data_IF_535330657188
#
_entry.id   IF_535330657188
#
_cell.length_a   1.000
_cell.length_b   1.000
_cell.length_c   1.000
_cell.angle_alpha   90.00
_cell.angle_beta   90.00
_cell.angle_gamma   90.00
#
_symmetry.space_group_name_H-M   'P 1'
#
loop_
_entity.id
_entity.type
_entity.pdbx_description
1 polymer ?
#
# COMPACT_ATOMS: atom_id res chain seq x y z
N UNK A 1 -2.74 9.24 27.79
CA UNK A 1 -4.37 8.43 27.52
C UNK A 1 -3.90 7.65 26.13
N UNK A 2 -4.27 7.11 25.72
CA UNK A 2 -3.97 5.86 24.82
C UNK A 2 -4.13 6.38 23.30
N UNK A 3 -3.17 6.05 22.46
CA UNK A 3 -3.53 6.36 20.52
C UNK A 3 -4.04 5.01 20.13
N UNK A 4 -5.05 5.43 19.44
CA UNK A 4 -5.40 4.24 18.32
C UNK A 4 -4.81 3.97 17.19
N UNK A 5 -4.77 3.18 16.56
CA UNK A 5 -4.27 3.30 14.86
C UNK A 5 -5.39 2.25 14.43
N UNK A 6 -5.76 2.34 13.54
CA UNK A 6 -6.54 1.48 12.11
C UNK A 6 -5.45 0.42 11.98
N UNK A 7 -5.28 -0.86 12.42
CA UNK A 7 -4.89 -1.85 11.84
C UNK A 7 -4.91 -2.94 10.83
N UNK A 8 -6.86 -2.31 10.23
CA UNK A 8 -7.13 -3.21 9.52
C UNK A 8 -6.57 -3.52 8.49
N UNK A 9 -5.46 -2.17 7.49
CA UNK A 9 -5.21 -2.47 6.11
C UNK A 9 -3.64 -3.77 6.24
N UNK A 10 -3.80 -3.68 7.57
CA UNK A 10 -2.21 -4.27 7.67
C UNK A 10 -2.61 -5.82 8.16
N UNK A 11 -3.49 -5.70 8.57
CA UNK A 11 -4.21 -7.38 8.41
C UNK A 11 -4.62 -7.93 7.06
N UNK A 12 -5.61 -7.20 6.56
CA UNK A 12 -6.58 -7.56 5.25
C UNK A 12 -5.25 -7.68 3.68
N UNK A 13 -3.96 -6.53 4.10
CA UNK A 13 -3.82 -6.32 2.71
C UNK A 13 -2.35 -6.84 2.77
N UNK A 14 -1.68 -8.11 1.17
CA UNK A 14 -0.32 -7.62 1.41
C UNK A 14 0.71 -6.86 0.69
N UNK A 15 -0.60 -5.86 0.02
CA UNK A 15 -0.24 -5.01 -0.68
C UNK A 15 0.50 -3.54 -0.06
N UNK A 16 0.91 -2.64 -0.81
CA UNK A 16 1.72 -1.22 -0.07
C UNK A 16 0.82 -0.70 1.04
N UNK A 17 -0.07 -0.67 1.42
CA UNK A 17 -0.98 -0.04 2.04
C UNK A 17 -0.66 -0.71 3.34
N UNK A 18 -0.50 -2.10 3.46
CA UNK A 18 -0.81 -2.81 4.44
C UNK A 18 0.78 -2.85 4.81
N UNK A 19 1.61 -3.27 4.11
CA UNK A 19 2.74 -3.21 4.25
C UNK A 19 3.48 -1.22 4.83
N UNK A 20 2.75 -0.43 4.51
CA UNK A 20 3.09 0.72 4.88
C UNK A 20 2.75 0.79 6.89
N UNK A 21 2.19 0.27 7.15
CA UNK A 21 0.67 0.31 8.55
C UNK A 21 1.73 -0.84 9.11
N UNK A 22 2.17 -1.73 8.69
CA UNK A 22 3.04 -2.84 9.07
C UNK A 22 4.51 -2.42 9.95
N UNK A 23 5.18 -1.69 8.81
CA UNK A 23 6.39 -1.00 9.17
C UNK A 23 5.83 0.08 9.64
N UNK A 24 5.24 0.89 10.12
CA UNK A 24 4.71 2.08 10.81
C UNK A 24 4.58 1.53 12.47
N UNK A 25 4.02 0.52 12.52
CA UNK A 25 3.78 0.29 14.17
C UNK A 25 4.67 -0.67 14.28
N UNK A 26 5.94 -1.34 13.35
CA UNK A 26 6.98 -2.37 13.78
C UNK A 26 8.38 -1.30 14.29
N UNK A 27 8.31 0.00 13.54
CA UNK A 27 8.93 0.96 13.94
C UNK A 27 8.83 2.22 15.32
N UNK A 28 7.36 2.07 15.02
CA UNK A 28 6.83 2.74 16.48
C UNK A 28 7.06 1.59 18.09
N UNK A 29 6.81 0.07 17.46
CA UNK A 29 7.32 -0.39 18.73
C UNK A 29 9.03 -0.71 18.94
N UNK A 30 10.02 -0.39 18.08
CA UNK A 30 11.27 -0.17 18.24
C UNK A 30 11.55 1.31 19.11
N UNK A 31 10.71 2.48 18.76
CA UNK A 31 11.47 3.76 19.08
C UNK A 31 10.32 4.36 20.65
N UNK A 32 9.37 3.50 20.87
CA UNK A 32 8.46 4.03 21.80
C UNK A 32 7.71 2.90 23.12
N UNK A 33 8.28 3.03 23.59
CA UNK A 33 7.75 1.91 24.91
C UNK A 33 6.97 2.47 26.22
N UNK A 34 6.38 4.11 25.97
CA UNK A 34 6.04 4.37 27.47
C UNK A 34 4.16 4.65 26.90
N UNK A 35 4.38 5.03 25.89
CA UNK A 35 2.88 5.25 25.27
C UNK A 35 2.10 3.86 25.01
N UNK A 36 0.83 4.14 25.15
CA UNK A 36 -0.48 2.78 25.05
C UNK A 36 -0.37 3.03 23.95
N UNK A 37 -0.66 1.81 22.89
CA UNK A 37 -1.21 2.05 21.18
C UNK A 37 -2.36 0.93 21.97
N UNK A 38 -3.43 1.19 20.97
CA UNK A 38 -4.87 0.51 20.68
C UNK A 38 -4.51 0.00 19.35
N UNK A 39 -4.14 -1.04 18.95
CA UNK A 39 -4.32 -1.68 17.48
C UNK A 39 -6.21 -2.12 16.84
N UNK A 40 -6.90 -1.17 16.56
CA UNK A 40 -8.24 -1.43 15.51
C UNK A 40 -8.34 -2.27 14.34
N UNK A 41 -8.83 -3.92 14.57
CA UNK A 41 -8.80 -4.25 13.50
C UNK A 41 -9.96 -4.72 13.27
N UNK A 42 -10.39 -4.63 12.27
CA UNK A 42 -11.95 -4.68 11.72
C UNK A 42 -12.04 -6.71 10.47
N UNK A 43 -12.60 -7.01 10.76
CA UNK A 43 -13.34 -8.69 10.25
C UNK A 43 -12.05 -9.68 10.92
N UNK A 44 -11.64 -9.20 11.71
CA UNK A 44 -10.55 -10.25 12.51
C UNK A 44 -11.33 -11.20 14.01
N UNK A 45 -10.88 -11.64 14.71
CA UNK A 45 -11.54 -12.72 15.89
C UNK A 45 -9.76 -11.97 16.51
N UNK A 46 -9.54 -12.73 17.91
CA UNK A 46 -8.33 -12.87 18.97
C UNK A 46 -7.57 -14.13 18.35
N UNK A 47 -8.25 -15.42 18.13
CA UNK A 47 -7.68 -16.64 17.33
C UNK A 47 -6.95 -16.19 16.31
N UNK A 48 -7.21 -15.33 15.25
CA UNK A 48 -6.40 -14.96 14.00
C UNK A 48 -5.45 -13.64 14.05
N UNK A 49 -5.34 -12.95 15.17
CA UNK A 49 -4.34 -11.95 15.26
C UNK A 49 -2.77 -12.27 15.33
N UNK A 50 -1.98 -11.70 14.73
CA UNK A 50 -0.77 -11.92 15.26
C UNK A 50 -0.37 -11.28 16.90
N UNK A 51 0.73 -11.93 17.13
CA UNK A 51 1.37 -11.53 18.35
C UNK A 51 1.34 -9.85 18.38
N UNK A 52 1.53 -9.43 19.49
CA UNK A 52 1.72 -7.99 19.77
C UNK A 52 3.04 -7.72 19.63
N UNK A 53 3.12 -6.17 18.36
CA UNK A 53 4.01 -6.02 18.09
C UNK A 53 5.23 -5.73 19.51
N UNK A 54 4.68 -4.78 20.48
CA UNK A 54 5.55 -4.51 21.87
C UNK A 54 4.53 -4.53 23.29
N UNK A 55 5.30 -4.56 24.39
CA UNK A 55 4.12 -4.60 25.57
C UNK A 55 3.29 -3.65 25.23
N UNK A 56 3.09 -2.21 25.31
CA UNK A 56 2.27 -1.22 25.02
C UNK A 56 1.41 -1.49 23.91
N UNK A 57 1.51 -2.26 23.17
CA UNK A 57 0.73 -2.47 22.19
C UNK A 57 -0.52 -3.25 22.37
N UNK A 58 -1.74 -3.20 22.02
CA UNK A 58 -2.93 -4.14 22.29
C UNK A 58 -3.68 -3.77 20.66
N UNK A 59 -4.21 -5.29 20.65
CA UNK A 59 -5.53 -5.61 19.91
C UNK A 59 -6.93 -5.44 19.89
N UNK A 60 -7.39 -4.75 19.59
CA UNK A 60 -8.99 -4.40 19.75
C UNK A 60 -9.47 -4.78 18.30
N UNK A 61 -9.82 -6.32 18.10
CA UNK A 61 -10.84 -6.66 16.86
C UNK A 61 -12.20 -6.78 17.05
N UNK A 62 -12.87 -6.59 16.49
CA UNK A 62 -14.07 -7.03 15.87
C UNK A 62 -14.29 -7.68 14.99
N UNK A 63 -15.64 -8.11 14.78
CA UNK A 63 -15.92 -9.42 13.73
C UNK A 63 -16.91 -8.82 12.93
N UNK A 64 -16.78 -7.70 12.95
CA UNK A 64 -17.84 -6.35 12.32
C UNK A 64 -16.63 -6.55 10.40
N UNK A 65 -16.98 -7.11 9.69
CA UNK A 65 -16.01 -6.52 8.31
C UNK A 65 -15.74 -5.24 8.01
N UNK A 66 -14.80 -4.69 7.40
CA UNK A 66 -14.44 -3.18 6.95
C UNK A 66 -15.43 -2.88 6.28
N UNK A 67 -16.21 -3.59 4.90
CA UNK A 67 -17.40 -3.59 4.10
C UNK A 67 -18.84 -3.05 5.03
N UNK A 68 -18.83 -3.89 6.09
CA UNK A 68 -19.88 -3.66 7.16
C UNK A 68 -19.56 -2.43 8.00
N UNK A 69 -18.35 -2.35 8.12
CA UNK A 69 -17.99 -0.73 8.80
C UNK A 69 -18.32 0.40 7.81
N UNK A 70 -18.14 0.15 6.40
CA UNK A 70 -18.02 0.88 5.68
C UNK A 70 -19.03 1.55 5.48
N UNK A 71 -20.16 0.44 5.31
CA UNK A 71 -21.77 1.19 5.03
C UNK A 71 -22.10 1.53 6.32
N UNK A 72 -22.16 0.81 7.43
CA UNK A 72 -22.58 1.63 9.06
C UNK A 72 -21.93 3.14 8.63
N UNK A 73 -20.70 3.03 9.19
CA UNK A 73 -20.05 4.57 9.07
C UNK A 73 -20.27 5.45 7.61
N UNK A 74 -20.10 5.32 7.00
CA UNK A 74 -20.33 6.07 5.28
C UNK A 74 -21.56 6.04 4.54
N UNK A 75 -22.08 5.06 4.66
CA UNK A 75 -23.54 5.05 3.93
C UNK A 75 -24.79 5.49 5.17
N UNK A 76 -25.08 4.38 6.33
CA UNK A 76 -26.41 5.24 7.00
C UNK A 76 -25.52 6.16 8.10
N UNK A 77 -24.14 6.29 8.20
CA UNK A 77 -23.93 7.46 9.15
C UNK A 77 -23.78 7.74 10.59
N UNK A 78 -24.42 6.36 10.99
CA UNK A 78 -24.52 6.13 12.52
C UNK A 78 -23.38 6.70 13.04
N UNK A 79 -23.54 6.85 14.51
CA UNK A 79 -22.63 7.25 15.22
C UNK A 79 -22.06 6.63 15.80
N UNK A 80 -21.71 4.80 15.45
CA UNK A 80 -20.70 4.41 16.13
C UNK A 80 -19.17 4.51 16.26
N UNK A 81 -18.68 5.65 17.21
CA UNK A 81 -17.34 6.04 17.10
C UNK A 81 -16.63 4.80 17.52
N UNK A 82 -15.39 5.19 16.86
CA UNK A 82 -14.41 3.56 17.14
C UNK A 82 -13.69 3.87 18.61
N UNK A 83 -13.90 4.46 19.48
CA UNK A 83 -14.07 4.37 20.80
C UNK A 83 -15.34 3.51 21.25
N UNK A 84 -16.00 2.84 20.63
CA UNK A 84 -16.67 1.68 21.74
C UNK A 84 -16.32 0.60 21.01
N UNK A 85 -15.42 0.65 20.37
CA UNK A 85 -14.89 -0.96 19.47
C UNK A 85 -13.08 -0.60 20.58
N UNK A 86 -12.36 0.30 20.53
CA UNK A 86 -11.24 0.38 21.13
C UNK A 86 -11.18 1.11 22.78
N UNK A 87 -11.94 1.75 23.19
CA UNK A 87 -12.46 2.17 24.64
C UNK A 87 -11.85 4.26 24.05
N UNK A 88 -11.62 5.29 24.99
CA UNK A 88 -11.38 6.34 24.47
C UNK A 88 -9.79 6.36 24.44
N UNK A 89 -9.33 7.18 24.25
CA UNK A 89 -8.25 7.02 22.99
C UNK A 89 -7.91 9.30 22.80
N UNK A 90 -6.18 9.67 23.13
CA UNK A 90 -6.31 10.94 22.22
C UNK A 90 -5.86 11.24 21.42
N UNK A 91 -5.58 10.56 20.40
CA UNK A 91 -5.33 10.39 19.27
C UNK A 91 -5.81 9.21 18.25
N UNK A 92 -6.59 9.16 17.42
CA UNK A 92 -7.06 7.95 16.55
C UNK A 92 -5.80 8.23 15.29
N UNK A 93 -5.11 7.23 14.47
CA UNK A 93 -4.79 7.36 13.29
C UNK A 93 -5.67 6.36 12.35
N UNK A 94 -5.99 7.12 11.29
CA UNK A 94 -6.85 6.52 10.61
C UNK A 94 -5.53 6.11 9.37
N UNK A 95 -5.35 5.19 9.27
CA UNK A 95 -4.29 4.43 8.16
C UNK A 95 -4.52 4.51 7.05
N UNK A 96 -5.65 4.49 6.11
CA UNK A 96 -5.93 4.38 5.05
C UNK A 96 -7.87 4.77 4.80
N UNK A 97 -7.36 6.18 4.07
CA UNK A 97 -8.21 7.17 3.22
C UNK A 97 -9.49 7.51 3.84
N UNK A 98 -10.20 7.22 4.84
CA UNK A 98 -11.48 6.96 5.47
C UNK A 98 -10.84 6.80 7.19
N UNK A 99 -12.16 7.78 7.79
CA UNK A 99 -11.91 8.20 9.02
C UNK A 99 -12.96 7.76 9.91
N UNK A 100 -13.27 7.04 10.12
CA UNK A 100 -14.31 6.41 11.43
C UNK A 100 -14.70 7.77 12.46
N UNK A 101 -16.28 7.43 12.35
CA UNK A 101 -16.56 8.11 13.85
C UNK A 101 -16.12 8.52 14.42
N UNK A 102 -15.81 9.28 15.56
CA UNK A 102 -14.96 9.85 16.69
C UNK A 102 -15.52 10.22 17.92
N UNK A 103 -14.96 10.46 19.18
CA UNK A 103 -15.80 11.65 19.97
C UNK A 103 -15.00 12.59 19.94
N UNK A 104 -15.90 13.81 20.16
CA UNK A 104 -15.47 15.72 19.70
C UNK A 104 -14.40 15.78 20.35
N UNK A 105 -13.63 14.77 21.05
CA UNK A 105 -12.16 15.54 22.25
C UNK A 105 -10.89 14.23 21.62
N UNK A 106 -11.07 13.37 20.83
CA UNK A 106 -10.20 12.40 19.86
C UNK A 106 -9.31 13.13 18.82
N UNK A 107 -8.26 13.81 19.04
CA UNK A 107 -7.81 14.02 17.56
C UNK A 107 -7.68 12.58 17.34
N UNK A 108 -7.53 13.33 15.64
CA UNK A 108 -7.56 12.77 14.47
C UNK A 108 -6.74 12.90 13.13
N UNK A 109 -5.44 11.59 13.46
CA UNK A 109 -4.95 11.69 11.77
C UNK A 109 -5.22 10.89 10.97
N UNK A 110 -4.84 11.22 9.39
CA UNK A 110 -5.38 10.42 8.41
C UNK A 110 -4.18 10.34 7.23
N UNK A 111 -4.09 9.03 7.38
CA UNK A 111 -3.21 9.13 5.82
C UNK A 111 -3.92 8.65 4.46
N UNK A 112 -3.45 9.65 3.51
CA UNK A 112 -4.08 9.30 2.12
C UNK A 112 -2.67 9.03 1.37
N UNK A 113 -2.83 7.81 0.49
CA UNK A 113 -1.53 7.46 -0.30
C UNK A 113 -1.77 8.19 -1.59
N UNK A 114 -3.07 7.96 -2.19
CA UNK A 114 -2.96 8.67 -3.58
C UNK A 114 -4.59 9.26 -3.60
N UNK A 115 -4.73 9.97 -4.45
CA UNK A 115 -6.30 10.24 -5.08
C UNK A 115 -6.14 9.73 -6.78
N UNK A 116 -5.75 8.84 -7.58
CA UNK A 116 -5.55 8.62 -8.51
C UNK A 116 -7.13 7.92 -8.86
N UNK A 117 -8.40 7.79 -8.10
CA UNK A 117 -9.31 7.45 -8.48
C UNK A 117 -10.53 8.59 -9.05
N UNK A 118 -9.54 10.11 -8.21
CA UNK A 118 -10.15 11.34 -8.47
C UNK A 118 -9.77 11.99 -9.86
N UNK A 119 -8.38 11.35 -10.32
CA UNK A 119 -7.53 12.11 -11.42
C UNK A 119 -7.50 11.25 -12.32
N UNK A 120 -7.71 9.82 -12.48
CA UNK A 120 -8.11 9.00 -13.40
C UNK A 120 -9.32 8.11 -13.61
N UNK A 121 -10.08 8.49 -13.97
CA UNK A 121 -11.50 7.70 -14.25
C UNK A 121 -11.11 6.45 -14.39
N UNK A 122 -10.32 5.57 -14.98
CA UNK A 122 -10.15 4.32 -15.33
C UNK A 122 -9.19 3.74 -14.29
N UNK A 123 -8.80 4.38 -12.97
CA UNK A 123 -8.03 3.33 -12.64
C UNK A 123 -8.78 2.80 -11.03
N UNK A 124 -9.98 2.69 -11.20
CA UNK A 124 -10.90 1.87 -10.17
C UNK A 124 -11.84 1.49 -11.20
N UNK A 125 -12.56 0.49 -10.25
CA UNK A 125 -13.79 -0.15 -10.53
C UNK A 125 -15.13 0.79 -10.27
N UNK A 126 -15.93 1.05 -11.20
CA UNK A 126 -17.21 2.10 -10.96
C UNK A 126 -17.68 2.33 -9.76
N UNK A 127 -18.11 1.55 -8.80
CA UNK A 127 -18.61 1.18 -7.56
C UNK A 127 -17.58 1.42 -6.54
N UNK A 128 -16.70 1.02 -6.96
CA UNK A 128 -14.88 1.67 -5.82
C UNK A 128 -15.37 3.02 -5.96
N UNK A 129 -14.76 3.89 -7.38
CA UNK A 129 -14.69 5.13 -7.30
C UNK A 129 -15.86 6.04 -6.83
N UNK A 130 -16.96 5.45 -7.22
CA UNK A 130 -18.03 6.38 -6.63
C UNK A 130 -18.33 6.52 -5.24
N UNK A 131 -17.93 5.36 -4.52
CA UNK A 131 -17.54 5.16 -3.06
C UNK A 131 -16.20 5.89 -2.83
N UNK A 132 -15.29 5.90 -2.95
CA UNK A 132 -13.98 6.89 -2.89
C UNK A 132 -14.58 8.02 -2.89
N UNK A 133 -15.12 8.65 -3.88
CA UNK A 133 -15.17 10.35 -4.29
C UNK A 133 -15.81 10.57 -3.07
N UNK A 134 -17.02 9.93 -2.78
CA UNK A 134 -18.56 10.29 -1.68
C UNK A 134 -17.69 10.27 -0.29
N UNK A 135 -16.34 9.35 0.58
CA UNK A 135 -16.12 9.05 1.49
C UNK A 135 -14.63 9.65 1.40
N UNK A 136 -13.72 9.71 0.82
CA UNK A 136 -12.52 10.20 0.96
C UNK A 136 -12.62 11.72 1.31
N UNK A 137 -13.48 13.00 0.48
CA UNK A 137 -13.33 14.12 0.76
C UNK A 137 -14.15 14.53 2.06
N UNK A 138 -14.72 13.76 2.72
CA UNK A 138 -15.41 14.08 3.98
C UNK A 138 -14.47 13.66 4.86
N UNK A 139 -13.73 12.69 5.25
CA UNK A 139 -12.75 12.17 5.35
C UNK A 139 -11.62 13.18 6.01
N UNK A 140 -11.16 13.92 4.84
CA UNK A 140 -10.27 14.35 4.75
C UNK A 140 -10.35 16.31 5.34
N UNK A 141 -11.56 16.70 5.12
CA UNK A 141 -12.36 17.72 6.16
C UNK A 141 -12.74 17.07 7.35
N UNK A 142 -12.96 16.15 8.26
CA UNK A 142 -13.37 15.85 9.25
C UNK A 142 -11.72 15.99 10.10
N UNK A 143 -10.73 14.82 9.37
CA UNK A 143 -9.68 14.88 10.06
C UNK A 143 -9.60 16.37 11.09
N UNK A 144 -8.22 16.17 12.02
CA UNK A 144 -7.74 17.20 12.49
C UNK A 144 -5.93 17.64 11.70
N UNK A 145 -5.62 16.44 11.25
CA UNK A 145 -4.71 16.64 10.77
C UNK A 145 -4.60 15.77 9.52
N UNK A 146 -3.59 15.52 8.45
CA UNK A 146 -3.46 14.46 7.16
C UNK A 146 -2.21 14.61 6.74
N UNK A 147 -1.54 13.07 7.01
CA UNK A 147 -0.14 12.71 6.23
C UNK A 147 -0.70 12.68 5.14
N UNK A 148 -0.17 12.92 4.09
CA UNK A 148 -0.05 12.83 2.60
C UNK A 148 1.34 12.13 2.26
N UNK A 149 1.36 10.85 1.75
CA UNK A 149 2.73 9.86 1.25
C UNK A 149 3.84 10.60 -0.31
N UNK A 150 3.29 11.90 -0.60
CA UNK A 150 3.86 12.39 -1.67
C UNK A 150 3.14 14.20 -1.71
N UNK A 151 4.30 14.84 -2.18
CA UNK A 151 3.50 16.43 -2.70
C UNK A 151 2.38 16.26 -3.42
N UNK A 152 2.84 15.38 -4.74
CA UNK A 152 1.13 15.36 -5.46
C UNK A 152 -0.04 14.80 -4.69
N UNK A 153 0.34 13.64 -4.12
CA UNK A 153 -1.46 13.63 -3.06
C UNK A 153 -1.48 15.03 -2.26
N UNK A 154 -0.21 15.52 -1.46
CA UNK A 154 -0.30 16.65 -1.04
C UNK A 154 -2.01 18.06 -1.73
N UNK A 155 -0.94 17.81 -3.08
CA UNK A 155 -1.68 18.67 -4.34
C UNK A 155 -2.46 18.43 -4.35
N UNK A 156 -3.21 17.16 -4.83
CA UNK A 156 -4.48 16.57 -5.39
C UNK A 156 -5.43 16.96 -4.00
N UNK A 157 -4.81 17.13 -2.22
CA UNK A 157 -6.40 17.41 -1.37
C UNK A 157 -6.26 18.85 -1.23
N UNK A 158 -5.27 19.52 -2.23
CA UNK A 158 -5.77 20.66 -2.05
C UNK A 158 -6.77 21.67 -2.98
N UNK A 159 -6.18 20.88 -4.40
CA UNK A 159 -6.79 21.03 -5.83
C UNK A 159 -8.06 20.68 -5.44
N UNK A 160 -8.84 19.57 -5.18
CA UNK A 160 -9.63 18.52 -5.99
C UNK A 160 -10.68 18.86 -4.36
N UNK A 161 -10.42 18.68 -3.17
CA UNK A 161 -10.85 18.62 -1.91
C UNK A 161 -10.86 20.23 -0.77
N UNK A 162 -10.17 20.95 -1.50
CA UNK A 162 -10.11 22.34 -0.95
C UNK A 162 -9.63 22.31 0.73
N UNK A 163 -8.77 21.17 0.74
CA UNK A 163 -8.10 20.86 2.56
C UNK A 163 -6.79 22.15 2.13
N UNK A 164 -7.47 22.84 3.96
CA UNK A 164 -5.92 23.88 4.06
C UNK A 164 -4.64 23.06 3.65
N UNK A 165 -3.73 24.09 3.52
CA UNK A 165 -2.20 23.25 3.61
C UNK A 165 -1.64 23.26 4.71
N UNK A 166 -1.86 23.84 5.72
CA UNK A 166 -1.57 24.17 7.01
C UNK A 166 -1.97 22.44 7.78
N UNK A 167 -3.47 21.86 7.57
CA UNK A 167 -3.51 20.58 8.25
C UNK A 167 -2.67 19.50 7.18
N UNK A 168 -1.83 19.39 5.97
CA UNK A 168 -0.99 18.12 5.52
C UNK A 168 0.20 18.59 5.50
N UNK A 169 0.89 17.37 6.04
CA UNK A 169 2.45 17.31 6.55
C UNK A 169 2.55 15.98 5.31
N UNK A 170 3.38 16.17 4.29
CA UNK A 170 3.85 15.34 3.26
C UNK A 170 4.84 14.33 4.20
N UNK A 171 4.73 13.05 4.21
CA UNK A 171 5.41 11.64 4.92
C UNK A 171 5.60 11.15 3.73
N UNK A 172 6.92 10.78 3.13
CA UNK A 172 7.42 9.65 2.42
C UNK A 172 7.04 8.48 3.02
N UNK A 173 7.02 7.47 2.36
CA UNK A 173 6.97 5.89 2.98
C UNK A 173 8.69 5.73 3.21
N UNK A 174 9.17 5.12 4.00
CA UNK A 174 10.26 4.36 4.43
C UNK A 174 10.73 3.70 3.59
N UNK A 175 12.03 2.88 3.39
CA UNK A 175 12.80 1.89 2.67
C UNK A 175 13.06 1.08 3.86
N UNK A 176 12.60 -0.24 3.57
CA UNK A 176 13.07 -1.61 5.03
C UNK A 176 14.66 -1.50 4.38
N UNK A 177 15.33 -1.99 5.68
CA UNK A 177 16.52 -2.37 5.73
C UNK A 177 17.23 -3.38 4.78
N UNK A 178 16.37 -4.62 4.87
CA UNK A 178 16.56 -5.38 3.63
C UNK A 178 16.72 -4.91 2.63
N UNK A 179 16.68 -3.91 1.97
CA UNK A 179 16.72 -3.44 0.76
C UNK A 179 17.85 -2.91 0.36
N UNK A 180 19.25 -3.66 0.17
CA UNK A 180 20.20 -3.29 0.67
C UNK A 180 21.51 -4.33 -0.97
N UNK A 181 22.07 -3.90 -1.47
CA UNK A 181 23.23 -4.56 -2.28
C UNK A 181 23.16 -5.63 -1.94
N UNK A 182 23.02 -6.64 -2.68
CA UNK A 182 23.50 -7.87 -2.85
C UNK A 182 24.25 -8.53 -3.52
N UNK A 183 25.80 -8.73 -3.07
CA UNK A 183 26.73 -9.00 -3.53
C UNK A 183 27.32 -10.13 -3.96
N UNK A 184 27.09 -11.23 -3.36
CA UNK A 184 27.39 -12.61 -2.98
C UNK A 184 26.40 -13.35 -4.33
N UNK A 185 27.37 -13.46 -5.73
CA UNK A 185 27.08 -14.06 -6.88
C UNK A 185 25.94 -14.99 -6.52
N UNK A 186 26.54 -16.25 -6.04
CA UNK A 186 25.43 -17.50 -5.89
C UNK A 186 24.05 -16.95 -5.21
N UNK A 187 23.95 -15.77 -4.46
CA UNK A 187 22.18 -15.77 -4.24
C UNK A 187 22.40 -15.05 -5.30
N UNK A 188 22.26 -14.05 -5.97
CA UNK A 188 21.82 -13.54 -7.25
C UNK A 188 21.67 -15.12 -8.56
N UNK A 189 22.60 -15.96 -8.61
CA UNK A 189 22.23 -16.94 -9.47
C UNK A 189 21.10 -17.82 -8.77
N UNK A 190 21.06 -17.92 -7.92
CA UNK A 190 19.92 -19.21 -6.94
C UNK A 190 18.21 -18.04 -7.62
N UNK A 191 18.13 -17.01 -7.28
CA UNK A 191 17.24 -15.94 -7.53
C UNK A 191 16.97 -15.97 -8.75
N UNK A 192 17.95 -15.52 -9.81
CA UNK A 192 17.99 -15.56 -11.32
C UNK A 192 16.97 -17.39 -11.78
N UNK A 193 17.87 -18.26 -11.25
CA UNK A 193 17.19 -19.72 -11.09
C UNK A 193 15.72 -19.50 -11.16
N UNK A 194 15.71 -19.41 -9.81
CA UNK A 194 14.57 -19.70 -9.04
C UNK A 194 13.19 -18.76 -10.33
N UNK A 195 13.40 -17.41 -10.75
CA UNK A 195 12.69 -16.71 -11.47
C UNK A 195 12.74 -17.02 -12.86
N UNK A 196 13.54 -18.23 -13.45
CA UNK A 196 13.98 -18.44 -14.97
C UNK A 196 14.47 -17.45 -15.78
N UNK A 197 14.55 -16.25 -15.10
CA UNK A 197 15.46 -14.87 -15.73
C UNK A 197 16.40 -15.56 -16.96
N UNK A 198 17.58 -16.47 -16.08
CA UNK A 198 18.61 -17.02 -16.88
C UNK A 198 19.85 -15.71 -16.74
N UNK A 199 21.01 -16.05 -17.95
CA UNK A 199 22.50 -15.58 -17.40
C UNK A 199 22.26 -14.05 -18.10
N UNK A 200 21.45 -13.82 -18.61
CA UNK A 200 21.36 -12.41 -19.95
C UNK A 200 21.40 -11.14 -18.92
N UNK A 201 21.68 -10.34 -19.14
CA UNK A 201 21.55 -8.65 -18.34
C UNK A 201 20.08 -8.60 -18.35
N UNK A 202 19.48 -8.26 -17.71
CA UNK A 202 18.13 -7.71 -17.49
C UNK A 202 17.84 -6.05 -16.83
N UNK A 203 16.22 -5.62 -17.63
CA UNK A 203 15.90 -4.62 -16.81
C UNK A 203 14.74 -5.16 -15.58
N UNK A 204 14.72 -4.55 -14.92
CA UNK A 204 13.79 -5.04 -13.62
C UNK A 204 12.40 -3.94 -13.64
N UNK A 205 11.08 -4.66 -13.62
CA UNK A 205 9.97 -4.06 -13.22
C UNK A 205 9.24 -4.40 -12.34
N UNK A 206 8.89 -3.97 -11.06
CA UNK A 206 8.06 -4.67 -9.65
C UNK A 206 6.86 -4.02 -9.74
N UNK A 207 5.91 -4.94 -9.77
CA UNK A 207 3.91 -4.70 -9.42
C UNK A 207 3.06 -5.89 -10.58
N UNK A 208 2.34 -5.59 -9.36
CA UNK A 208 0.75 -6.29 -9.69
C UNK A 208 0.39 -5.78 -11.49
N UNK A 209 0.55 -6.88 -12.13
CA UNK A 209 -0.08 -6.88 -13.36
C UNK A 209 -1.02 -6.31 -13.81
N UNK A 210 -1.17 -4.99 -14.04
CA UNK A 210 -2.87 -4.28 -14.13
C UNK A 210 -2.23 -2.74 -15.39
N UNK A 211 -3.16 -2.26 -15.69
CA UNK A 211 -3.23 -1.21 -16.67
C UNK A 211 -2.38 -0.03 -16.53
N UNK A 212 -2.62 0.14 -15.25
CA UNK A 212 -2.17 1.13 -14.54
C UNK A 212 -0.87 1.12 -14.26
N UNK A 213 0.24 0.15 -14.46
CA UNK A 213 1.66 -0.17 -13.88
C UNK A 213 2.30 0.50 -15.62
N UNK A 214 1.25 0.38 -16.48
CA UNK A 214 1.62 1.06 -18.12
C UNK A 214 2.75 0.18 -18.57
N UNK A 215 2.32 -1.91 -18.18
CA UNK A 215 3.64 -2.64 -18.80
C UNK A 215 3.46 -2.39 -20.55
N UNK A 216 2.27 -2.28 -20.84
CA UNK A 216 2.23 -2.41 -22.48
C UNK A 216 3.53 -1.28 -22.88
N UNK A 217 3.29 -0.38 -22.07
CA UNK A 217 4.06 0.92 -22.85
C UNK A 217 5.78 0.90 -22.56
N UNK A 218 5.48 -0.12 -21.60
CA UNK A 218 7.29 -0.60 -21.12
C UNK A 218 8.10 -1.07 -22.06
N UNK A 219 6.85 -2.52 -22.72
CA UNK A 219 7.33 -3.65 -23.48
C UNK A 219 7.37 -2.81 -24.63
N UNK A 220 7.01 -1.71 -25.31
CA UNK A 220 7.08 -0.98 -26.34
C UNK A 220 8.29 -0.65 -26.44
N UNK A 221 8.85 0.28 -26.01
CA UNK A 221 9.64 1.47 -25.51
C UNK A 221 10.93 0.13 -25.33
N UNK A 222 10.85 -0.77 -24.82
CA UNK A 222 11.59 -2.23 -24.60
C UNK A 222 11.78 -2.59 -26.10
N UNK A 223 11.04 -3.07 -26.98
CA UNK A 223 10.73 -3.59 -28.28
C UNK A 223 11.61 -2.91 -28.78
N UNK A 224 11.11 -1.64 -29.34
CA UNK A 224 11.80 -0.53 -29.54
C UNK A 224 13.75 -0.07 -29.59
N UNK A 225 14.67 -1.23 -28.44
CA UNK A 225 15.50 -0.84 -28.37
C UNK A 225 16.69 -1.28 -29.38
N UNK A 226 17.71 -0.51 -29.50
CA UNK A 226 18.69 -0.85 -30.43
C UNK A 226 19.42 -2.57 -30.28
N UNK A 227 19.89 -2.77 -31.71
CA UNK A 227 20.20 -4.13 -32.11
C UNK A 227 21.32 -4.74 -30.71
N UNK A 228 21.86 -3.90 -30.78
CA UNK A 228 23.29 -3.63 -29.47
C UNK A 228 22.28 -3.86 -28.45
N UNK A 229 21.39 -4.30 -27.99
CA UNK A 229 20.84 -4.25 -26.82
C UNK A 229 19.93 -5.82 -27.08
N UNK A 230 20.29 -6.64 -27.87
CA UNK A 230 19.59 -7.50 -28.39
C UNK A 230 19.04 -9.12 -27.41
N UNK A 231 20.37 -9.15 -26.61
CA UNK A 231 20.71 -9.95 -25.98
C UNK A 231 20.13 -9.36 -24.45
N UNK A 232 19.33 -8.12 -24.29
CA UNK A 232 19.04 -8.08 -22.94
C UNK A 232 17.41 -8.82 -22.93
N UNK A 233 17.21 -8.61 -21.58
CA UNK A 233 15.66 -9.46 -21.15
C UNK A 233 15.09 -7.86 -20.32
N UNK A 234 13.69 -7.89 -20.24
CA UNK A 234 12.97 -7.43 -19.39
C UNK A 234 12.19 -8.45 -18.52
N UNK A 235 12.71 -8.50 -17.41
CA UNK A 235 12.07 -9.15 -16.35
C UNK A 235 10.82 -8.12 -15.55
N UNK A 236 9.82 -8.93 -15.40
CA UNK A 236 8.38 -8.58 -14.89
C UNK A 236 7.88 -9.22 -13.74
N UNK A 237 7.87 -8.64 -12.50
CA UNK A 237 7.80 -9.50 -11.35
C UNK A 237 6.43 -8.91 -10.52
N UNK A 238 5.79 -9.45 -10.54
CA UNK A 238 4.65 -9.22 -9.82
C UNK A 238 3.16 -10.46 -10.36
N UNK A 239 2.57 -10.45 -8.89
CA UNK A 239 0.98 -10.86 -8.93
C UNK A 239 0.63 -10.55 -10.06
N UNK A 240 -0.78 -11.30 -10.38
CA UNK A 240 -2.20 -10.71 -11.53
C UNK A 240 -3.04 -10.20 -11.10
N UNK A 241 -3.13 -8.78 -11.54
CA UNK A 241 -4.46 -7.85 -11.38
C UNK A 241 -5.25 -7.78 -12.36
N UNK A 242 -5.79 -6.72 -12.55
CA UNK A 242 -6.93 -7.12 -12.91
C UNK A 242 -6.94 -6.24 -14.26
N UNK A 243 -7.43 -6.67 -15.73
CA UNK A 243 -7.70 -6.68 -16.96
C UNK A 243 -6.09 -6.93 -17.21
N UNK A 244 -5.23 -8.12 -17.06
CA UNK A 244 -3.64 -8.13 -17.43
C UNK A 244 -4.05 -9.17 -18.71
N UNK A 245 -4.83 -9.10 -19.41
CA UNK A 245 -5.07 -10.04 -20.59
C UNK A 245 -4.32 -9.19 -21.60
N UNK A 246 -3.88 -7.80 -21.92
CA UNK A 246 -3.55 -7.83 -22.96
C UNK A 246 -1.73 -7.52 -22.33
N UNK A 247 -1.53 -7.67 -21.21
CA UNK A 247 0.43 -7.35 -21.02
C UNK A 247 0.38 -9.03 -21.27
N UNK A 248 -0.02 -10.03 -21.03
CA UNK A 248 0.30 -11.40 -20.98
C UNK A 248 0.61 -11.25 -22.52
N UNK A 249 -0.62 -10.99 -23.36
CA UNK A 249 -0.42 -11.29 -25.22
C UNK A 249 0.43 -10.22 -25.22
N UNK A 250 1.00 -9.15 -25.31
CA UNK A 250 2.16 -8.42 -26.08
C UNK A 250 3.29 -9.48 -24.82
N UNK A 251 3.44 -9.38 -24.01
CA UNK A 251 5.03 -10.34 -23.40
C UNK A 251 4.91 -11.53 -24.19
N UNK A 252 3.98 -12.46 -25.00
CA UNK A 252 3.53 -13.42 -25.51
C UNK A 252 4.56 -13.25 -26.80
N UNK A 253 4.16 -11.98 -27.53
CA UNK A 253 4.85 -11.22 -29.12
C UNK A 253 6.42 -11.24 -28.94
N UNK A 254 6.69 -11.05 -27.39
CA UNK A 254 8.18 -10.41 -27.60
C UNK A 254 8.67 -11.29 -27.21
N UNK A 255 8.53 -12.74 -27.34
CA UNK A 255 9.21 -14.02 -26.86
C UNK A 255 9.72 -14.10 -25.62
N UNK A 256 11.31 -15.01 -25.60
CA UNK A 256 12.05 -14.75 -24.51
C UNK A 256 12.43 -13.53 -23.96
N UNK A 257 12.25 -12.64 -24.66
CA UNK A 257 12.77 -11.25 -24.57
C UNK A 257 12.17 -10.74 -23.02
N UNK A 258 10.53 -10.97 -22.54
CA UNK A 258 10.48 -10.53 -22.14
C UNK A 258 10.07 -11.68 -20.73
N UNK A 259 10.15 -11.48 -19.38
CA UNK A 259 10.13 -12.90 -18.45
C UNK A 259 9.15 -12.11 -17.42
N UNK A 260 8.18 -12.64 -17.56
CA UNK A 260 6.94 -12.33 -16.55
C UNK A 260 7.17 -13.88 -15.57
N UNK A 261 7.68 -12.86 -14.60
CA UNK A 261 8.09 -14.27 -13.29
C UNK A 261 7.38 -14.05 -12.05
N UNK A 262 6.07 -13.96 -12.35
CA UNK A 262 5.24 -13.72 -11.59
C UNK A 262 5.75 -13.08 -10.25
N UNK A 263 5.20 -13.50 -8.52
CA UNK A 263 4.98 -12.95 -7.81
C UNK A 263 6.55 -13.28 -7.24
N UNK A 264 7.08 -12.55 -6.67
CA UNK A 264 8.59 -12.87 -6.21
C UNK A 264 8.57 -12.56 -4.24
N UNK A 265 9.09 -13.60 -4.04
CA UNK A 265 8.99 -13.48 -2.46
C UNK A 265 9.80 -12.56 -2.32
N UNK A 266 9.50 -11.68 -1.01
CA UNK A 266 9.74 -10.16 -0.38
C UNK A 266 11.73 -10.35 -0.25
N UNK A 267 11.80 -11.68 0.45
CA UNK A 267 13.20 -11.74 0.54
C UNK A 267 14.33 -11.89 -1.13
N UNK A 268 13.66 -12.14 -1.93
CA UNK A 268 14.45 -12.21 -3.21
C UNK A 268 14.42 -10.78 -3.92
N UNK A 269 13.75 -9.78 -3.51
CA UNK A 269 13.53 -8.71 -4.24
C UNK A 269 15.06 -7.76 -4.00
N UNK A 270 15.80 -7.82 -3.09
CA UNK A 270 17.19 -7.18 -3.45
C UNK A 270 18.15 -7.82 -3.79
N UNK A 271 18.40 -8.76 -4.26
CA UNK A 271 19.02 -9.75 -4.98
C UNK A 271 18.19 -9.30 -6.62
N UNK A 272 17.31 -9.55 -6.79
CA UNK A 272 16.62 -8.84 -8.27
C UNK A 272 16.78 -7.54 -8.53
N UNK A 273 16.64 -6.93 -7.48
CA UNK A 273 16.98 -5.26 -7.94
C UNK A 273 18.43 -5.26 -8.15
N UNK A 274 19.45 -5.81 -7.65
CA UNK A 274 20.62 -5.73 -7.43
C UNK A 274 21.44 -6.56 -8.72
N UNK A 275 21.03 -7.67 -9.38
CA UNK A 275 21.35 -7.95 -10.66
C UNK A 275 20.34 -7.41 -11.63
N UNK A 276 19.73 -6.52 -11.58
CA UNK A 276 19.47 -5.83 -12.79
C UNK A 276 20.64 -4.92 -13.17
N UNK A 277 20.28 -4.35 -14.84
CA UNK A 277 21.01 -3.35 -15.16
C UNK A 277 20.58 -1.61 -14.96
#
# INVERSE_FOLDING_TARGET
MPIGIDYTPAYEQSGGIGRYVRELVAALAACDSEQAYRLFVAGASEATLPSAPAANFCYYPTRLSPLTLARLWHRARLPLTIELFIGKVQLFHATDFTLPPSLPRTRTLLTVHDLSFARLPSAAAPRLKAYLESVVPRSARRADHILADSAATKADLIDLYRISEAKITVLYSGVSSAFKPVHEPAVQAAVRAKYGIGAQPYVLAVGTLQPRKNYERLMQAFAALPAAWSSLKLVIVGGRGWLDAPIHAQARALGERVVLAGFAAEADLPALYSGAL
#
